data_IF_727107947110
#
_entry.id   IF_727107947110
#
_cell.length_a   1.000
_cell.length_b   1.000
_cell.length_c   1.000
_cell.angle_alpha   90.00
_cell.angle_beta   90.00
_cell.angle_gamma   90.00
#
_symmetry.space_group_name_H-M   'P 1'
#
loop_
_entity.id
_entity.type
_entity.pdbx_description
1 polymer ?
#
# COMPACT_ATOMS: atom_id res chain seq x y z
N UNK A 1 1.03 15.52 19.46
CA UNK A 1 1.43 14.10 20.17
C UNK A 1 0.45 12.94 19.71
N UNK A 2 1.48 12.52 18.81
CA UNK A 2 0.73 11.36 17.94
C UNK A 2 0.46 10.04 19.09
N UNK A 3 -0.80 9.94 19.97
CA UNK A 3 -0.78 8.83 21.04
C UNK A 3 -0.52 7.46 20.47
N UNK A 4 0.35 6.61 20.15
CA UNK A 4 0.63 4.84 20.27
C UNK A 4 -0.99 4.46 20.61
N UNK A 5 -1.49 3.94 19.24
CA UNK A 5 -2.53 3.59 19.12
C UNK A 5 -2.31 2.09 19.59
N UNK A 6 -3.20 1.53 20.36
CA UNK A 6 -3.31 0.32 20.84
C UNK A 6 -3.69 -0.97 19.88
N UNK A 7 -2.83 -2.04 20.30
CA UNK A 7 -2.48 -2.72 19.24
C UNK A 7 -3.55 -4.37 19.50
N UNK A 8 -4.76 -4.46 19.79
CA UNK A 8 -5.48 -5.24 20.15
C UNK A 8 -6.68 -5.94 19.28
N UNK A 9 -6.83 -5.35 17.63
CA UNK A 9 -7.68 -6.17 16.84
C UNK A 9 -7.65 -6.75 15.76
N UNK A 10 -7.05 -8.15 15.62
CA UNK A 10 -6.90 -8.65 14.21
C UNK A 10 -7.68 -8.51 13.34
N UNK A 11 -8.34 -8.13 12.35
CA UNK A 11 -9.24 -8.47 11.49
C UNK A 11 -8.80 -9.89 10.32
N UNK A 12 -9.62 -10.32 9.95
CA UNK A 12 -9.38 -11.78 9.39
C UNK A 12 -10.04 -11.27 7.55
N UNK A 13 -8.63 -11.28 6.53
CA UNK A 13 -9.47 -11.10 5.79
C UNK A 13 -8.86 -12.95 4.32
N UNK A 14 -9.82 -13.27 4.08
CA UNK A 14 -10.04 -14.29 3.25
C UNK A 14 -9.05 -14.66 2.35
N UNK A 15 -7.96 -13.83 1.99
CA UNK A 15 -6.86 -14.37 1.08
C UNK A 15 -5.52 -13.66 1.96
N UNK A 16 -5.55 -13.00 2.67
CA UNK A 16 -4.01 -12.12 3.59
C UNK A 16 -4.39 -12.99 4.95
N UNK A 17 -5.50 -13.79 5.68
CA UNK A 17 -5.06 -14.20 6.97
C UNK A 17 -5.22 -13.34 7.61
N UNK A 18 -4.48 -12.63 8.17
CA UNK A 18 -4.68 -11.50 9.77
C UNK A 18 -4.33 -10.38 9.39
N UNK A 19 -4.42 -8.95 9.60
CA UNK A 19 -3.87 -7.62 9.61
C UNK A 19 -4.47 -6.87 10.83
N UNK A 20 -3.64 -6.08 11.66
CA UNK A 20 -3.41 -5.28 12.23
C UNK A 20 -4.24 -4.12 11.94
N UNK A 21 -5.38 -3.27 12.12
CA UNK A 21 -6.10 -2.25 11.61
C UNK A 21 -6.14 -1.07 13.54
N UNK A 22 -5.86 0.01 13.14
CA UNK A 22 -6.24 1.13 14.54
C UNK A 22 -7.38 1.52 14.47
N UNK A 23 -8.13 0.95 15.63
CA UNK A 23 -9.71 1.20 15.91
C UNK A 23 -9.95 3.09 15.51
N UNK A 24 -11.02 3.25 15.25
CA UNK A 24 -11.39 4.72 14.73
C UNK A 24 -10.90 5.23 13.14
N UNK A 25 -10.40 4.66 12.47
CA UNK A 25 -9.26 5.05 11.09
C UNK A 25 -10.62 4.35 9.87
N UNK A 26 -10.89 5.03 9.58
CA UNK A 26 -12.27 5.16 8.19
C UNK A 26 -10.81 4.53 6.98
N UNK A 27 -11.37 3.28 6.62
CA UNK A 27 -10.53 3.09 5.41
C UNK A 27 -10.09 3.20 4.12
N UNK A 28 -11.65 4.33 4.15
CA UNK A 28 -11.50 5.50 2.62
C UNK A 28 -11.33 6.74 3.30
N UNK A 29 -10.90 7.03 3.89
CA UNK A 29 -9.99 8.60 4.60
C UNK A 29 -8.82 8.57 4.61
N UNK A 30 -7.93 7.62 4.85
CA UNK A 30 -6.88 7.08 5.86
C UNK A 30 -6.10 6.96 4.62
N UNK A 31 -5.48 8.28 4.21
CA UNK A 31 -4.27 8.80 2.99
C UNK A 31 -2.64 8.60 3.92
N UNK A 32 -2.60 7.98 4.80
CA UNK A 32 -1.14 8.35 5.48
C UNK A 32 -0.92 6.41 5.35
N UNK A 33 0.93 7.00 4.81
CA UNK A 33 1.61 5.33 5.11
C UNK A 33 2.30 5.19 5.80
N UNK A 34 3.08 4.47 6.75
CA UNK A 34 4.63 4.12 7.24
C UNK A 34 5.60 3.83 6.45
N UNK A 35 6.71 4.96 6.46
CA UNK A 35 8.05 4.86 6.01
C UNK A 35 8.81 4.04 6.74
N UNK A 36 9.16 2.77 6.89
CA UNK A 36 9.91 2.24 7.46
C UNK A 36 10.99 2.99 7.71
N UNK A 37 11.57 3.86 8.71
CA UNK A 37 12.73 4.28 9.03
C UNK A 37 14.41 3.81 9.13
N UNK A 38 13.90 2.43 9.45
CA UNK A 38 15.20 1.11 9.39
C UNK A 38 14.75 0.24 8.74
N UNK A 39 15.69 -0.61 7.60
CA UNK A 39 15.52 -1.69 7.12
C UNK A 39 14.65 -2.54 7.62
N UNK A 40 14.70 -3.09 8.83
CA UNK A 40 14.60 -4.12 9.89
C UNK A 40 13.17 -3.98 10.69
N UNK A 41 12.71 -3.27 11.17
CA UNK A 41 12.04 -3.12 12.15
C UNK A 41 10.38 -3.66 11.96
N UNK A 42 10.34 -4.27 10.60
CA UNK A 42 9.01 -4.55 10.00
C UNK A 42 9.22 -5.45 8.75
N UNK A 43 8.77 -6.63 8.78
CA UNK A 43 8.98 -7.96 7.53
C UNK A 43 7.65 -7.04 6.63
N UNK A 44 8.12 -7.16 5.05
CA UNK A 44 6.96 -6.21 4.14
C UNK A 44 5.72 -7.23 4.12
N UNK A 45 5.27 -8.51 4.51
CA UNK A 45 4.44 -8.65 4.68
C UNK A 45 3.58 -8.48 5.97
N UNK A 46 4.08 -7.40 6.91
CA UNK A 46 3.35 -6.96 7.68
C UNK A 46 2.65 -5.42 7.49
N UNK A 47 3.48 -4.85 6.21
CA UNK A 47 2.39 -3.74 5.58
C UNK A 47 1.24 -3.99 5.28
N UNK A 48 0.35 -3.19 5.70
CA UNK A 48 -1.29 -3.89 5.08
C UNK A 48 -1.34 -3.22 3.72
N UNK A 49 -2.27 -3.98 3.00
CA UNK A 49 -2.76 -3.74 1.56
C UNK A 49 -2.88 -1.92 1.09
N UNK A 50 -3.52 -1.61 2.31
CA UNK A 50 -4.44 0.11 2.19
C UNK A 50 -3.07 0.78 2.51
N UNK A 51 -1.96 0.74 3.30
CA UNK A 51 -0.30 1.50 3.51
C UNK A 51 0.04 1.50 1.69
N UNK A 52 -0.18 0.06 1.62
CA UNK A 52 0.69 -0.79 0.32
C UNK A 52 -0.15 0.56 -0.98
N UNK A 53 -1.05 0.65 -1.12
CA UNK A 53 -2.30 1.72 -2.13
C UNK A 53 -1.66 2.74 -1.72
N UNK A 54 -1.84 3.29 -0.51
CA UNK A 54 -1.20 4.59 -0.09
C UNK A 54 -0.27 5.09 -0.68
N UNK A 55 0.60 4.81 -0.81
CA UNK A 55 1.98 4.28 -1.20
C UNK A 55 2.01 4.52 -2.99
N UNK A 56 1.12 3.70 -3.42
CA UNK A 56 1.15 3.48 -5.04
C UNK A 56 0.29 5.19 -5.25
N UNK A 57 -0.46 5.19 -4.06
CA UNK A 57 -1.02 6.90 -4.70
C UNK A 57 -0.76 7.89 -4.81
N UNK A 58 0.87 7.93 -3.82
CA UNK A 58 1.25 9.10 -3.67
C UNK A 58 2.75 9.24 -4.37
N UNK A 59 3.22 8.08 -5.03
CA UNK A 59 3.66 8.41 -5.99
C UNK A 59 3.52 9.01 -7.66
N UNK A 60 1.92 8.38 -7.60
CA UNK A 60 1.15 8.90 -8.92
C UNK A 60 0.92 10.66 -8.67
N UNK A 61 0.93 11.11 -7.40
CA UNK A 61 1.04 12.50 -7.28
C UNK A 61 2.19 13.18 -7.20
N UNK A 62 2.77 12.77 -7.59
CA UNK A 62 4.20 12.98 -7.67
C UNK A 62 4.89 13.10 -9.36
N UNK A 63 4.41 12.08 -9.78
CA UNK A 63 4.32 11.33 -11.21
C UNK A 63 2.95 11.00 -11.97
N UNK A 64 2.10 11.53 -12.29
CA UNK A 64 0.63 11.42 -12.81
C UNK A 64 0.64 10.55 -13.44
N UNK A 65 1.28 10.09 -14.26
CA UNK A 65 0.96 8.66 -15.33
C UNK A 65 1.95 8.03 -15.26
N UNK A 66 1.70 6.47 -14.97
CA UNK A 66 2.84 5.24 -14.97
C UNK A 66 2.88 4.01 -14.71
N UNK A 67 3.67 3.04 -16.27
CA UNK A 67 3.40 1.86 -16.25
C UNK A 67 3.18 1.19 -15.07
N UNK A 68 2.43 0.04 -14.69
CA UNK A 68 2.00 -1.16 -13.84
C UNK A 68 3.27 -1.02 -13.33
N UNK A 69 4.31 -1.86 -13.94
CA UNK A 69 5.49 -2.45 -13.11
C UNK A 69 6.43 -1.66 -12.49
N UNK A 70 6.38 -0.16 -12.99
CA UNK A 70 7.12 0.94 -12.91
C UNK A 70 6.57 1.44 -11.63
N UNK A 71 5.44 1.44 -11.66
CA UNK A 71 4.55 1.98 -10.24
C UNK A 71 4.51 1.19 -8.94
N UNK A 72 4.69 -0.06 -9.50
CA UNK A 72 4.87 -1.00 -8.06
C UNK A 72 6.25 -1.24 -7.29
N UNK A 73 7.76 -0.70 -8.55
CA UNK A 73 8.81 -0.62 -7.96
C UNK A 73 8.89 0.22 -6.98
N UNK A 74 8.41 2.23 -7.24
CA UNK A 74 8.48 3.11 -6.97
C UNK A 74 7.58 2.91 -5.62
N UNK A 75 6.35 2.10 -5.98
CA UNK A 75 5.63 2.04 -4.17
C UNK A 75 6.61 0.86 -3.41
N UNK A 76 7.34 -0.24 -3.67
CA UNK A 76 8.13 -0.46 -2.74
C UNK A 76 9.42 0.10 -1.99
N UNK A 77 9.74 0.81 -3.29
CA UNK A 77 10.93 1.89 -2.41
C UNK A 77 10.20 2.70 -2.05
N UNK A 78 9.08 3.23 -2.35
CA UNK A 78 8.60 4.34 -1.28
C UNK A 78 8.08 3.58 0.64
N UNK A 79 8.07 2.71 0.54
CA UNK A 79 8.19 1.84 1.99
C UNK A 79 9.50 1.09 2.75
N UNK A 80 10.56 1.67 1.76
CA UNK A 80 11.69 1.53 2.47
C UNK A 80 12.47 0.09 2.21
N UNK A 81 12.09 -1.16 0.80
CA UNK A 81 12.03 -2.25 0.37
C UNK A 81 12.68 -2.07 -1.06
N UNK A 82 13.81 -2.72 -0.89
CA UNK A 82 14.72 -2.93 -2.32
C UNK A 82 14.53 -3.99 -2.70
N UNK A 83 14.09 -5.76 -1.90
CA UNK A 83 14.30 -6.62 -2.92
C UNK A 83 12.75 -7.14 -3.05
N UNK A 84 12.81 -7.21 -4.71
CA UNK A 84 11.22 -7.64 -4.81
C UNK A 84 11.22 -9.28 -4.87
N UNK A 85 10.62 -10.31 -4.03
CA UNK A 85 10.34 -11.30 -4.12
C UNK A 85 9.46 -11.94 -4.51
N UNK A 86 8.64 -13.04 -5.01
CA UNK A 86 7.67 -13.18 -5.43
C UNK A 86 6.58 -13.14 -4.64
N UNK A 87 6.86 -13.43 -3.38
CA UNK A 87 6.16 -13.02 -2.22
C UNK A 87 5.34 -11.15 -1.99
N UNK A 88 6.37 -10.83 -2.14
CA UNK A 88 6.62 -9.16 -2.05
C UNK A 88 5.25 -8.99 -3.53
N UNK A 89 5.94 -9.45 -4.44
CA UNK A 89 5.24 -9.19 -6.00
C UNK A 89 3.52 -9.30 -5.51
N UNK A 90 3.27 -10.30 -4.82
CA UNK A 90 2.09 -10.40 -4.63
C UNK A 90 1.11 -9.48 -3.96
N UNK A 91 1.92 -9.31 -2.95
CA UNK A 91 1.26 -8.24 -1.42
C UNK A 91 0.96 -7.02 -2.53
N UNK A 92 2.39 -6.57 -3.35
CA UNK A 92 2.21 -5.16 -4.04
C UNK A 92 0.93 -5.13 -4.48
N UNK A 93 0.89 -5.84 -5.77
CA UNK A 93 -0.30 -6.18 -6.60
C UNK A 93 -1.44 -6.48 -5.84
N UNK A 94 -1.63 -6.77 -4.93
CA UNK A 94 -3.02 -6.86 -4.22
C UNK A 94 -2.71 -5.43 -3.59
N UNK A 95 -1.66 -4.97 -2.88
CA UNK A 95 -2.06 -3.09 -2.71
C UNK A 95 -2.78 -2.50 -3.88
N UNK A 96 -1.94 -2.60 -4.84
CA UNK A 96 -2.27 -2.07 -6.51
C UNK A 96 -3.84 -2.28 -6.63
N UNK A 97 -4.36 -3.91 -6.55
CA UNK A 97 -5.96 -3.92 -6.69
C UNK A 97 -6.98 -3.14 -5.66
N UNK A 98 -6.36 -2.77 -4.59
CA UNK A 98 -7.14 -2.23 -3.47
C UNK A 98 -7.69 -0.88 -3.55
N UNK A 99 -5.71 -0.36 -4.48
CA UNK A 99 -6.07 0.84 -5.26
C UNK A 99 -7.38 1.37 -5.75
N UNK A 100 -6.83 0.31 -6.64
CA UNK A 100 -7.94 0.44 -7.96
C UNK A 100 -9.52 0.09 -7.94
N UNK A 101 -10.07 -0.57 -7.06
CA UNK A 101 -11.13 -1.06 -6.23
C UNK A 101 -11.70 -0.21 -5.43
N UNK A 102 -11.04 0.45 -4.96
CA UNK A 102 -11.15 1.42 -3.91
C UNK A 102 -11.65 2.89 -4.48
N UNK A 103 -11.42 3.13 -5.81
CA UNK A 103 -11.62 4.12 -7.07
C UNK A 103 -10.57 5.45 -6.45
N UNK A 104 -9.01 4.91 -6.22
CA UNK A 104 -8.25 6.19 -5.79
C UNK A 104 -7.28 6.18 -7.29
N UNK A 105 -6.89 4.91 -7.82
CA UNK A 105 -6.14 4.83 -9.07
C UNK A 105 -7.40 4.40 -10.19
N UNK A 106 -7.16 4.79 -11.24
CA UNK A 106 -7.71 4.08 -12.51
C UNK A 106 -6.72 3.83 -13.78
N UNK A 107 -7.41 3.05 -14.82
CA UNK A 107 -6.66 2.71 -16.42
C UNK A 107 -6.53 3.76 -17.32
N UNK A 108 -6.14 4.47 -17.80
CA UNK A 108 -6.03 5.27 -19.13
C UNK A 108 -6.37 4.94 -20.04
N UNK A 109 -6.55 5.16 -21.32
CA UNK A 109 -7.03 4.65 -22.36
C UNK A 109 -5.85 3.76 -23.31
N UNK A 110 -4.22 4.36 -22.38
CA UNK A 110 -3.46 3.40 -22.94
C UNK A 110 -3.00 2.32 -21.81
N UNK A 111 -3.38 1.78 -20.79
CA UNK A 111 -3.43 0.89 -19.84
C UNK A 111 -2.24 0.97 -18.79
N UNK A 112 -1.99 2.82 -18.78
CA UNK A 112 -1.19 3.30 -17.87
C UNK A 112 -2.20 3.78 -16.83
N UNK A 113 -1.65 3.60 -15.16
CA UNK A 113 -2.31 4.14 -14.03
C UNK A 113 -1.72 5.58 -13.88
N UNK A 114 -3.25 6.05 -13.47
CA UNK A 114 -3.56 7.19 -13.30
C UNK A 114 -4.07 7.60 -12.19
N UNK A 115 -4.18 8.88 -11.70
CA UNK A 115 -5.33 8.74 -10.33
C UNK A 115 -6.41 8.95 -10.60
N UNK A 116 -7.73 8.40 -9.94
CA UNK A 116 -9.00 8.52 -10.62
C UNK A 116 -9.36 9.86 -10.27
#
# INVERSE_FOLDING_TARGET
MLALVDSRRLYTHPTVSRYAWPEGADPQTHRAYRVTQASNDRAFEEVPPEEVANALVHVLQGVPVMAQERLLRAGLERLGYRRRTDKIDKLLRYGLHVALTGGRLRLDSEGRLTLA
#
